data_IF_343191718992
#
_entry.id   IF_343191718992
#
_cell.length_a   1.000
_cell.length_b   1.000
_cell.length_c   1.000
_cell.angle_alpha   90.00
_cell.angle_beta   90.00
_cell.angle_gamma   90.00
#
_symmetry.space_group_name_H-M   'P 1'
#
loop_
_entity.id
_entity.type
_entity.pdbx_description
1 polymer ?
#
# COMPACT_ATOMS: atom_id res chain seq x y z
N UNK A 1 -0.15 -0.15 -24.71
CA UNK A 1 -0.13 0.04 -22.39
C UNK A 1 -1.42 0.01 -22.42
N UNK A 2 -1.33 -0.92 -21.32
CA UNK A 2 -2.95 -1.31 -20.64
C UNK A 2 -3.41 -0.62 -19.16
N UNK A 3 -4.38 0.36 -18.93
CA UNK A 3 -4.43 0.88 -17.89
C UNK A 3 -5.22 0.15 -16.70
N UNK A 4 -4.78 -0.02 -15.59
CA UNK A 4 -5.85 -1.04 -14.82
C UNK A 4 -6.09 0.43 -13.37
N UNK A 5 -7.58 0.00 -13.03
CA UNK A 5 -8.04 0.98 -12.19
C UNK A 5 -7.93 0.18 -11.14
N UNK A 6 -7.05 0.59 -9.93
CA UNK A 6 -7.11 -0.17 -8.56
C UNK A 6 -8.03 0.01 -7.64
N UNK A 7 -8.76 1.64 -7.95
CA UNK A 7 -9.20 1.98 -6.80
C UNK A 7 -10.68 1.33 -6.43
N UNK A 8 -11.15 1.36 -5.41
CA UNK A 8 -12.25 1.38 -4.97
C UNK A 8 -13.21 2.10 -4.65
N UNK A 9 -14.62 1.86 -5.44
CA UNK A 9 -15.67 2.78 -5.95
C UNK A 9 -16.42 2.89 -4.38
N UNK A 10 -17.09 4.15 -4.49
CA UNK A 10 -17.86 4.56 -2.82
C UNK A 10 -18.77 5.42 -3.62
N UNK A 11 -19.96 5.15 -2.94
CA UNK A 11 -21.46 6.37 -3.53
C UNK A 11 -21.29 7.60 -2.63
N UNK A 12 -21.33 8.63 -3.03
CA UNK A 12 -21.15 9.62 -2.10
C UNK A 12 -22.29 11.42 -2.43
N UNK A 13 -23.11 11.72 -2.19
CA UNK A 13 -24.11 12.56 -2.67
C UNK A 13 -23.42 14.04 -1.51
N UNK A 14 -22.50 14.13 -0.59
CA UNK A 14 -21.82 15.12 -0.12
C UNK A 14 -20.72 14.62 0.34
N UNK A 15 -19.53 15.46 0.04
CA UNK A 15 -18.37 14.99 0.20
C UNK A 15 -17.85 15.46 2.08
N UNK A 16 -18.12 14.60 2.92
CA UNK A 16 -17.78 14.57 4.02
C UNK A 16 -16.88 13.42 4.11
N UNK A 17 -16.15 13.20 4.03
CA UNK A 17 -15.63 11.84 4.24
C UNK A 17 -14.29 11.39 5.45
N UNK A 18 -14.61 10.59 6.13
CA UNK A 18 -13.43 10.11 6.66
C UNK A 18 -12.09 9.76 5.31
N UNK A 19 -10.70 10.47 5.77
CA UNK A 19 -9.91 10.11 4.93
C UNK A 19 -9.31 9.14 4.48
N UNK A 20 -9.69 8.02 5.20
CA UNK A 20 -9.04 6.55 5.36
C UNK A 20 -10.31 5.63 4.90
N UNK A 21 -11.21 6.46 3.91
CA UNK A 21 -12.65 5.62 3.70
C UNK A 21 -11.82 5.54 1.82
N UNK A 22 -12.11 3.77 1.49
CA UNK A 22 -11.41 3.30 -0.03
C UNK A 22 -10.30 3.62 -0.19
N UNK A 23 -9.80 3.37 -1.45
CA UNK A 23 -8.31 3.62 -1.50
C UNK A 23 -7.67 5.04 -1.38
N UNK A 24 -6.92 4.58 -0.27
CA UNK A 24 -6.12 6.22 -0.05
C UNK A 24 -4.98 5.95 0.49
N UNK A 25 -3.57 7.00 0.71
CA UNK A 25 -2.80 7.08 1.07
C UNK A 25 -2.49 7.80 2.12
N UNK A 26 -1.55 7.38 3.01
CA UNK A 26 -1.40 7.49 4.46
C UNK A 26 0.08 7.71 4.26
N UNK A 27 0.59 9.33 5.38
CA UNK A 27 1.51 9.68 5.34
C UNK A 27 2.18 9.48 7.19
N UNK A 28 3.66 10.15 7.28
CA UNK A 28 3.79 9.75 8.26
C UNK A 28 3.35 11.11 9.42
N UNK A 29 2.97 12.20 9.05
CA UNK A 29 1.47 12.79 9.72
C UNK A 29 0.56 12.23 10.07
N UNK A 30 0.83 10.96 9.68
CA UNK A 30 -1.08 10.28 10.65
C UNK A 30 -0.71 9.51 11.93
N UNK A 31 0.32 9.24 12.13
CA UNK A 31 0.93 8.49 13.29
C UNK A 31 2.16 9.61 14.54
N UNK A 32 2.46 10.65 13.50
CA UNK A 32 3.69 11.45 13.74
C UNK A 32 3.34 13.30 13.65
N UNK A 33 3.04 13.90 14.92
CA UNK A 33 3.13 14.97 14.78
C UNK A 33 3.48 15.87 13.77
N UNK A 34 4.77 15.86 13.64
CA UNK A 34 6.03 16.53 13.33
C UNK A 34 6.69 15.72 11.95
N UNK A 35 5.36 15.04 11.29
CA UNK A 35 5.85 13.86 10.12
C UNK A 35 4.88 14.51 8.88
N UNK A 36 6.09 14.74 8.24
CA UNK A 36 5.60 15.19 6.50
C UNK A 36 4.04 14.79 6.08
N UNK A 37 3.09 15.47 5.65
CA UNK A 37 1.85 15.75 5.37
C UNK A 37 1.83 15.04 3.80
N UNK A 38 1.10 14.69 2.77
CA UNK A 38 0.56 14.04 1.65
C UNK A 38 1.22 15.05 0.85
N UNK A 39 1.00 16.61 1.63
CA UNK A 39 1.32 17.35 -0.07
C UNK A 39 2.72 17.90 -0.08
N UNK A 40 3.50 17.22 1.02
CA UNK A 40 4.79 17.62 1.39
C UNK A 40 5.87 16.45 0.38
N UNK A 41 5.43 15.53 -0.04
CA UNK A 41 6.39 14.52 -0.86
C UNK A 41 5.88 15.12 -2.26
N UNK A 42 7.48 14.65 -3.28
CA UNK A 42 7.44 14.76 -4.42
C UNK A 42 6.44 14.25 -5.24
N UNK A 43 5.85 14.33 -6.33
CA UNK A 43 5.36 13.60 -6.83
C UNK A 43 5.42 12.40 -7.34
N UNK A 44 6.92 11.91 -7.72
CA UNK A 44 7.64 10.91 -8.14
C UNK A 44 7.44 9.44 -6.98
N UNK A 45 6.93 10.04 -5.83
CA UNK A 45 6.45 9.04 -5.20
C UNK A 45 5.06 8.45 -5.41
N UNK A 46 4.46 8.86 -5.83
CA UNK A 46 3.26 8.39 -6.59
C UNK A 46 2.66 8.45 -7.96
N UNK A 47 4.31 8.11 -8.22
CA UNK A 47 4.13 7.48 -9.42
C UNK A 47 5.63 7.03 -10.06
N UNK A 48 5.95 5.88 -9.42
CA UNK A 48 6.55 4.97 -9.32
C UNK A 48 6.95 3.64 -9.99
N UNK A 49 7.85 3.06 -10.80
CA UNK A 49 7.61 1.24 -10.75
C UNK A 49 7.33 0.99 -9.39
N UNK A 50 6.53 -0.09 -9.62
CA UNK A 50 5.91 -1.17 -8.21
C UNK A 50 6.13 -2.34 -8.98
N UNK A 51 6.57 -3.04 -7.54
CA UNK A 51 6.46 -4.68 -7.84
C UNK A 51 5.25 -5.29 -6.83
N UNK A 52 4.65 -5.92 -8.14
CA UNK A 52 3.88 -7.09 -7.03
C UNK A 52 4.21 -8.36 -6.68
N UNK A 53 3.66 -8.21 -5.76
CA UNK A 53 3.97 -9.74 -4.75
C UNK A 53 2.94 -10.73 -4.21
N UNK A 54 2.82 -11.73 -5.03
CA UNK A 54 1.33 -12.00 -4.53
C UNK A 54 1.54 -13.53 -3.73
N UNK A 55 0.88 -12.89 -2.36
CA UNK A 55 0.56 -13.52 -0.96
C UNK A 55 -0.88 -13.86 -0.89
N UNK A 56 -1.90 -13.97 -2.24
CA UNK A 56 -3.34 -14.89 -2.52
C UNK A 56 -3.10 -15.84 -1.33
N UNK A 57 -1.96 -17.04 -1.15
CA UNK A 57 -2.15 -17.88 -0.53
C UNK A 57 -2.18 -17.76 1.23
N UNK A 58 -2.31 -16.79 1.11
CA UNK A 58 -2.02 -16.27 2.60
C UNK A 58 -3.37 -16.60 3.55
N UNK A 59 -3.69 -17.19 4.55
CA UNK A 59 -5.14 -17.27 4.99
C UNK A 59 -5.48 -15.53 5.70
N UNK A 60 -6.96 -15.36 5.90
CA UNK A 60 -7.64 -14.22 6.73
C UNK A 60 -7.05 -14.36 8.17
N UNK A 61 -6.41 -12.97 8.26
CA UNK A 61 -5.95 -13.09 9.98
C UNK A 61 -4.40 -13.36 10.04
N UNK A 62 -3.90 -13.82 8.96
CA UNK A 62 -2.52 -14.04 8.72
C UNK A 62 -1.40 -13.18 8.76
N UNK A 63 -0.42 -12.78 9.54
CA UNK A 63 0.15 -12.14 9.15
C UNK A 63 1.26 -12.56 7.71
N UNK A 64 1.79 -11.39 7.35
CA UNK A 64 2.84 -11.35 6.30
C UNK A 64 3.94 -11.11 7.07
N UNK A 65 5.57 -11.92 6.84
CA UNK A 65 6.68 -11.86 7.46
C UNK A 65 7.30 -12.11 6.53
N UNK A 66 8.43 -11.68 6.69
CA UNK A 66 9.87 -11.46 6.02
C UNK A 66 10.34 -12.29 5.26
N UNK A 67 9.96 -13.83 5.48
CA UNK A 67 10.18 -14.94 4.82
C UNK A 67 8.62 -15.04 3.83
N UNK A 68 7.75 -14.70 4.17
CA UNK A 68 6.88 -14.30 2.97
C UNK A 68 7.21 -14.18 1.78
N UNK A 69 7.60 -12.30 2.58
CA UNK A 69 8.18 -11.67 1.12
C UNK A 69 8.76 -12.00 0.45
N UNK A 70 10.09 -12.58 1.04
CA UNK A 70 11.11 -13.17 0.57
C UNK A 70 10.80 -14.22 -0.59
N UNK A 71 9.73 -15.19 -0.44
CA UNK A 71 9.17 -16.32 -0.75
C UNK A 71 8.38 -15.75 -2.12
N UNK A 72 7.94 -14.55 -2.05
CA UNK A 72 7.26 -13.91 -2.97
C UNK A 72 8.17 -13.22 -4.10
N UNK A 73 9.37 -12.76 -3.92
CA UNK A 73 10.09 -12.13 -4.62
C UNK A 73 10.68 -12.99 -5.75
N UNK A 74 11.02 -14.11 -4.69
CA UNK A 74 11.61 -15.39 -5.65
C UNK A 74 10.60 -15.99 -6.39
N UNK A 75 9.56 -16.36 -6.39
CA UNK A 75 8.44 -16.61 -6.92
C UNK A 75 7.81 -15.60 -8.43
N UNK A 76 7.97 -14.48 -7.73
CA UNK A 76 7.76 -13.45 -9.01
C UNK A 76 9.07 -13.09 -10.00
N UNK A 77 10.40 -13.82 -9.70
CA UNK A 77 11.62 -13.86 -10.21
C UNK A 77 11.97 -12.06 -10.03
N UNK A 78 11.63 -11.76 -9.30
CA UNK A 78 12.26 -10.41 -9.05
C UNK A 78 12.90 -10.19 -7.28
N UNK A 79 14.30 -9.17 -7.96
CA UNK A 79 14.34 -8.52 -6.46
C UNK A 79 13.95 -6.60 -6.18
N UNK A 80 13.38 -7.03 -5.11
CA UNK A 80 12.92 -5.08 -5.02
C UNK A 80 14.05 -4.32 -4.60
N UNK A 81 13.71 -3.21 -4.91
CA UNK A 81 14.85 -1.94 -5.39
C UNK A 81 14.57 -0.74 -4.26
N UNK A 82 15.41 -0.05 -4.25
CA UNK A 82 15.50 1.25 -3.14
C UNK A 82 14.51 2.35 -4.17
N UNK A 83 13.35 2.83 -3.39
CA UNK A 83 12.78 3.71 -3.92
C UNK A 83 11.34 3.37 -4.72
N UNK A 84 11.21 1.95 -5.19
CA UNK A 84 10.06 1.35 -5.72
C UNK A 84 9.18 1.21 -4.77
N UNK A 85 8.05 1.19 -5.39
CA UNK A 85 6.51 0.93 -5.11
C UNK A 85 6.20 -0.36 -4.22
N UNK A 86 6.19 -1.19 -3.36
CA UNK A 86 5.69 -2.42 -3.41
C UNK A 86 4.23 -3.10 -3.25
N UNK A 87 3.64 -3.78 -3.90
CA UNK A 87 2.16 -3.83 -3.70
C UNK A 87 2.01 -5.34 -3.22
N UNK A 88 0.96 -5.49 -2.23
CA UNK A 88 0.85 -6.37 -1.41
C UNK A 88 -0.53 -7.18 -1.79
N UNK A 89 -0.51 -8.24 -3.12
CA UNK A 89 -1.91 -8.80 -3.16
C UNK A 89 -2.65 -10.39 -2.10
N UNK A 90 -3.00 -9.77 -1.42
CA UNK A 90 -3.75 -10.67 -0.54
C UNK A 90 -5.16 -11.53 -0.84
N UNK A 91 -5.54 -11.08 -1.70
CA UNK A 91 -6.86 -11.73 -2.39
C UNK A 91 -8.04 -11.76 -1.02
N UNK A 92 -7.85 -10.59 -0.35
CA UNK A 92 -9.04 -10.46 1.13
C UNK A 92 -9.51 -9.62 0.62
N UNK A 93 -9.19 -8.44 -0.71
CA UNK A 93 -10.12 -7.57 -0.98
C UNK A 93 -10.84 -6.33 0.58
N UNK A 94 -11.73 -5.93 0.66
CA UNK A 94 -12.73 -5.43 1.42
C UNK A 94 -12.98 -6.22 3.14
N UNK A 95 -13.17 -7.54 2.64
CA UNK A 95 -13.12 -8.63 3.78
C UNK A 95 -12.67 -8.62 5.07
N UNK A 96 -13.13 -7.31 6.32
CA UNK A 96 -11.86 -7.41 7.54
C UNK A 96 -12.72 -8.67 8.52
N UNK A 97 -11.86 -9.06 8.47
CA UNK A 97 -10.56 -9.38 9.23
C UNK A 97 -9.28 -9.54 7.97
N UNK A 98 -8.96 -9.27 7.39
CA UNK A 98 -7.64 -9.50 5.94
C UNK A 98 -6.64 -10.46 6.35
N UNK A 99 -5.59 -10.69 5.18
CA UNK A 99 -4.39 -10.46 5.58
C UNK A 99 -3.34 -9.41 6.23
N UNK A 100 -2.62 -8.74 6.86
CA UNK A 100 -1.92 -8.07 6.88
C UNK A 100 -0.47 -8.16 7.36
N UNK A 101 0.53 -6.96 6.76
CA UNK A 101 1.61 -7.31 7.30
C UNK A 101 2.04 -6.54 8.49
N UNK A 102 3.10 -7.79 8.85
CA UNK A 102 3.70 -8.03 10.37
C UNK A 102 4.75 -7.52 10.92
N UNK A 103 4.86 -6.61 11.77
CA UNK A 103 6.17 -6.12 11.93
C UNK A 103 7.48 -6.07 11.58
N UNK A 104 7.58 -7.26 11.49
CA UNK A 104 9.09 -8.33 10.87
C UNK A 104 8.67 -8.19 9.14
N UNK A 105 7.72 -8.13 8.68
CA UNK A 105 7.56 -8.22 6.82
C UNK A 105 7.92 -6.49 6.92
N UNK A 106 7.69 -5.49 7.92
CA UNK A 106 7.36 -4.19 7.75
C UNK A 106 8.94 -3.71 8.11
N UNK A 107 9.81 -4.52 8.59
CA UNK A 107 10.83 -4.14 8.94
C UNK A 107 11.85 -4.54 7.81
N UNK A 108 11.39 -5.61 7.29
CA UNK A 108 12.34 -6.14 6.01
C UNK A 108 11.89 -5.26 4.46
N UNK A 109 10.88 -4.58 4.49
CA UNK A 109 10.54 -3.67 3.45
C UNK A 109 11.23 -2.41 3.71
N UNK A 110 11.73 -1.59 4.76
CA UNK A 110 12.21 -0.47 5.46
C UNK A 110 13.40 -1.10 4.80
N UNK A 111 14.32 -2.12 4.99
CA UNK A 111 15.58 -2.69 4.82
C UNK A 111 15.73 -2.25 3.80
N UNK A 112 14.80 -2.81 2.76
CA UNK A 112 15.13 -2.74 0.95
C UNK A 112 15.16 -1.27 1.05
N UNK A 113 14.23 -0.18 1.46
CA UNK A 113 14.46 0.89 0.87
C UNK A 113 13.05 1.39 0.11
N UNK A 114 12.29 0.57 0.24
CA UNK A 114 11.10 0.82 -0.92
C UNK A 114 10.54 2.21 -0.13
N UNK A 115 9.61 2.62 -1.23
CA UNK A 115 8.90 4.53 -1.11
C UNK A 115 7.68 3.99 -0.73
N UNK A 116 7.06 3.01 -1.22
CA UNK A 116 5.90 2.80 -1.20
C UNK A 116 5.56 1.66 -0.60
N UNK A 117 4.41 1.31 0.02
CA UNK A 117 3.64 0.15 0.59
C UNK A 117 2.49 -0.02 0.00
N UNK A 118 1.75 -0.68 -0.94
CA UNK A 118 0.25 -1.01 -0.92
C UNK A 118 -0.40 -2.17 -0.78
N UNK A 119 -1.79 -2.43 -0.17
CA UNK A 119 -2.57 -3.77 -0.07
C UNK A 119 -3.82 -3.64 -0.79
N UNK A 120 -4.13 -4.62 -0.83
CA UNK A 120 -5.33 -4.73 -0.91
C UNK A 120 -6.61 -4.86 0.29
N UNK A 121 -6.24 -4.83 1.42
CA UNK A 121 -6.81 -4.40 2.48
C UNK A 121 -7.10 -3.44 2.76
N UNK A 122 -8.24 -3.04 3.70
CA UNK A 122 -8.61 -2.08 4.71
C UNK A 122 -8.09 -1.52 5.85
N UNK A 123 -6.98 -2.10 5.79
CA UNK A 123 -5.78 -1.67 6.91
C UNK A 123 -4.73 -2.50 6.19
N UNK A 124 -3.33 -2.08 6.73
CA UNK A 124 -1.78 -2.87 7.12
C UNK A 124 -1.43 -3.47 7.70
N UNK A 125 -2.18 -3.23 8.81
CA UNK A 125 -1.89 -3.64 9.95
C UNK A 125 -2.82 -4.65 10.30
N UNK A 126 -2.83 -5.51 11.81
CA UNK A 126 -4.02 -6.35 11.94
C UNK A 126 -5.27 -5.24 12.71
N UNK A 127 -6.44 -5.93 12.38
CA UNK A 127 -7.61 -5.38 13.19
C UNK A 127 -7.44 -5.24 14.51
N UNK A 128 -6.53 -6.33 14.82
CA UNK A 128 -6.35 -6.27 16.76
C UNK A 128 -5.41 -5.22 17.12
N UNK A 129 -4.39 -4.73 16.31
CA UNK A 129 -3.35 -3.71 16.40
C UNK A 129 -3.79 -2.20 16.59
N UNK A 130 -3.59 -2.33 18.16
CA UNK A 130 -3.82 -1.15 18.94
C UNK A 130 -2.47 0.17 18.59
N UNK A 131 -1.48 -0.37 18.50
CA UNK A 131 -0.46 -0.26 18.52
C UNK A 131 0.22 0.51 16.81
N UNK A 132 -0.58 0.05 15.57
CA UNK A 132 -0.29 0.00 14.24
C UNK A 132 1.13 0.05 14.28
N UNK A 133 1.67 -1.23 14.60
CA UNK A 133 3.02 -1.63 14.42
C UNK A 133 3.50 -1.47 12.98
N UNK A 134 3.25 -1.83 12.02
CA UNK A 134 3.35 -1.97 10.65
C UNK A 134 3.45 -0.23 9.88
N UNK A 135 2.32 0.32 10.28
CA UNK A 135 1.99 1.81 10.32
C UNK A 135 3.61 2.80 10.96
N UNK A 136 3.81 2.47 12.08
CA UNK A 136 4.83 2.92 12.62
C UNK A 136 6.25 2.92 12.09
N UNK A 137 6.60 1.51 11.96
CA UNK A 137 7.84 1.42 10.81
C UNK A 137 7.57 1.84 9.55
N UNK A 138 6.53 1.75 9.03
CA UNK A 138 6.96 2.43 7.61
C UNK A 138 7.40 3.66 7.40
N UNK A 139 5.72 4.60 8.12
CA UNK A 139 5.92 5.61 8.34
C UNK A 139 6.53 7.06 8.84
N UNK A 140 7.74 6.32 9.99
CA UNK A 140 8.91 6.47 10.42
C UNK A 140 9.91 6.81 9.60
N UNK A 141 10.00 6.02 8.64
CA UNK A 141 10.85 5.96 7.23
C UNK A 141 10.65 7.05 6.05
N UNK A 142 9.52 7.45 6.16
CA UNK A 142 9.03 8.30 5.11
C UNK A 142 8.17 7.30 3.96
N UNK A 143 8.19 6.08 4.61
CA UNK A 143 7.85 4.67 3.59
C UNK A 143 5.84 5.32 3.39
N UNK A 144 5.47 5.70 2.33
CA UNK A 144 4.27 5.39 2.54
C UNK A 144 3.53 4.46 2.28
N UNK A 145 1.99 4.74 2.91
CA UNK A 145 1.29 3.91 3.40
C UNK A 145 -0.28 3.54 2.42
N UNK A 146 0.08 2.68 0.95
CA UNK A 146 -1.25 2.62 0.27
C UNK A 146 -2.45 1.56 0.42
N UNK A 147 -3.65 1.68 1.08
CA UNK A 147 -4.53 0.89 1.60
C UNK A 147 -6.04 0.75 0.27
N UNK A 148 -6.62 -0.10 0.89
CA UNK A 148 -7.76 -0.44 0.16
C UNK A 148 -8.01 -0.97 -1.38
N UNK A 149 -6.56 -1.06 -2.01
CA UNK A 149 -6.38 -1.45 -3.19
C UNK A 149 -7.96 -2.35 -3.96
N UNK A 150 -7.73 -2.58 -5.04
CA UNK A 150 -8.73 -3.15 -5.64
C UNK A 150 -8.22 -3.88 -7.14
N UNK A 151 -8.59 -4.89 -7.96
CA UNK A 151 -8.34 -5.47 -8.85
C UNK A 151 -7.34 -5.87 -9.39
N UNK A 152 -6.28 -5.92 -8.17
CA UNK A 152 -5.16 -6.76 -8.37
C UNK A 152 -4.87 -8.11 -8.90
N UNK A 153 -5.60 -8.49 -9.01
CA UNK A 153 -5.63 -9.68 -10.10
C UNK A 153 -6.03 -9.71 -11.20
N UNK A 154 -6.01 -8.58 -11.91
CA UNK A 154 -5.91 -7.92 -13.35
C UNK A 154 -4.51 -7.68 -13.76
N UNK A 155 -3.95 -7.48 -13.24
CA UNK A 155 -2.36 -7.57 -12.99
C UNK A 155 -1.66 -8.38 -13.57
N UNK A 156 -1.11 -9.16 -14.87
CA UNK A 156 -0.43 -9.96 -15.12
C UNK A 156 0.98 -10.37 -15.24
N UNK A 157 1.40 -8.90 -14.95
CA UNK A 157 3.41 -8.25 -14.84
C UNK A 157 3.57 -8.09 -13.40
N UNK A 158 4.59 -9.11 -13.16
CA UNK A 158 5.28 -8.60 -11.45
C UNK A 158 5.47 -7.41 -11.63
N UNK A 159 5.89 -6.54 -11.97
CA UNK A 159 6.19 -5.11 -12.16
C UNK A 159 5.17 -4.09 -13.84
N UNK A 160 4.90 -2.87 -12.46
CA UNK A 160 4.24 -1.95 -13.37
C UNK A 160 4.14 -0.59 -13.02
N UNK A 161 4.02 0.13 -13.45
CA UNK A 161 4.24 1.81 -13.17
C UNK A 161 2.89 2.24 -12.32
N UNK A 162 2.66 2.11 -11.27
CA UNK A 162 2.10 2.59 -10.04
C UNK A 162 1.72 4.22 -10.34
N UNK A 163 0.43 4.95 -10.35
CA UNK A 163 0.30 6.17 -10.63
C UNK A 163 -0.73 6.16 -9.35
N UNK A 164 -0.88 7.08 -8.07
CA UNK A 164 -1.65 6.88 -7.22
C UNK A 164 -1.57 8.34 -6.45
N UNK A 165 -1.99 9.24 -7.18
CA UNK A 165 -1.36 10.46 -6.76
C UNK A 165 -2.90 11.08 -5.98
N UNK A 166 -2.79 11.85 -5.00
CA UNK A 166 -3.28 11.91 -3.87
C UNK A 166 -3.92 13.50 -4.43
N UNK A 167 -4.93 13.99 -3.67
CA UNK A 167 -5.99 15.42 -3.36
C UNK A 167 -4.41 15.96 -3.52
N UNK A 168 -4.68 17.54 -3.35
CA UNK A 168 -3.63 18.75 -2.98
C UNK A 168 -4.26 18.90 -1.69
N UNK A 169 -4.22 18.69 -0.61
CA UNK A 169 -4.43 18.52 0.71
C UNK A 169 -3.92 18.78 1.38
N UNK A 170 -3.79 19.87 2.63
CA UNK A 170 -3.07 20.12 3.39
C UNK A 170 -3.47 18.72 4.77
N UNK A 171 -2.89 17.51 4.59
CA UNK A 171 -3.56 16.34 5.53
C UNK A 171 -2.49 15.17 5.35
N UNK A 172 -2.68 14.68 6.40
CA UNK A 172 -2.06 13.57 7.04
C UNK A 172 -2.27 11.95 6.32
N UNK A 173 -2.88 12.17 5.67
CA UNK A 173 -4.03 10.73 4.68
C UNK A 173 -4.81 11.94 3.91
N UNK A 174 -5.03 11.30 2.24
CA UNK A 174 -5.70 11.46 1.20
C UNK A 174 -6.52 10.23 0.46
N UNK A 175 -7.50 10.61 -0.29
CA UNK A 175 -7.84 9.47 -1.03
C UNK A 175 -7.09 9.91 -2.42
N UNK A 176 -6.86 8.51 -2.63
CA UNK A 176 -6.29 8.51 -4.27
C UNK A 176 -7.17 8.08 -5.20
N UNK A 177 -6.97 7.79 -6.20
CA UNK A 177 -7.29 7.30 -7.38
C UNK A 177 -6.07 6.37 -8.28
N UNK A 178 -5.62 5.40 -7.71
CA UNK A 178 -4.62 4.71 -7.85
C UNK A 178 -4.62 3.52 -9.06
N UNK A 179 -3.99 3.59 -10.29
CA UNK A 179 -4.07 2.87 -11.37
C UNK A 179 -2.48 2.18 -11.52
N UNK A 180 -2.89 1.12 -12.02
CA UNK A 180 -1.60 0.45 -12.82
C UNK A 180 -1.61 0.92 -14.26
N UNK A 181 -0.16 1.44 -14.61
CA UNK A 181 0.26 1.42 -16.32
C UNK A 181 0.72 0.00 -17.22
N UNK A 182 0.56 -0.82 -17.44
CA UNK A 182 1.10 -2.05 -18.50
C UNK A 182 1.27 -1.58 -19.75
N UNK A 183 2.90 -2.43 -19.61
CA UNK A 183 3.55 -2.24 -21.13
C UNK A 183 2.48 -3.16 -22.13
#
# INVERSE_FOLDING_TARGET
MRVIDLSGTFSIEHYKSNPHSGTHVDSPAYLFPDGKKVEEFELERFISEAALLDLSHKKLGQPIDDEDLEAAEEAAGLALREGESVILYTRMGTSFPGGYLSRNGAEYLEFKGVGLVGIDADSIDSAESVEMATHRVLLSRDILVLEGLRNLASIDSARFRLVSLPLKLTAATSPVRAVAVLE
#
